data_IF_252835570123
#
_entry.id   IF_252835570123
#
_cell.length_a   1.000
_cell.length_b   1.000
_cell.length_c   1.000
_cell.angle_alpha   90.00
_cell.angle_beta   90.00
_cell.angle_gamma   90.00
#
_symmetry.space_group_name_H-M   'P 1'
#
loop_
_entity.id
_entity.type
_entity.pdbx_description
1 polymer ?
#
# COMPACT_ATOMS: atom_id res chain seq x y z
N UNK A 1 0.35 -29.30 -16.68
CA UNK A 1 0.85 -28.12 -17.35
C UNK A 1 0.12 -26.81 -15.91
N UNK A 2 0.51 -26.87 -15.03
CA UNK A 2 -0.26 -26.06 -13.37
C UNK A 2 0.12 -24.24 -14.38
N UNK A 3 -1.36 -23.17 -14.71
CA UNK A 3 -1.29 -22.31 -14.36
C UNK A 3 -1.62 -21.76 -12.55
N UNK A 4 -0.58 -21.39 -12.67
CA UNK A 4 -1.18 -20.33 -11.21
C UNK A 4 0.59 -19.82 -10.53
N UNK A 5 0.32 -18.53 -10.40
CA UNK A 5 1.55 -17.89 -9.40
C UNK A 5 2.88 -17.61 -9.78
N UNK A 6 3.35 -16.06 -10.42
CA UNK A 6 4.76 -15.79 -10.07
C UNK A 6 4.15 -15.43 -8.80
N UNK A 7 5.50 -16.54 -8.43
CA UNK A 7 5.68 -16.26 -6.06
C UNK A 7 6.28 -15.49 -6.16
N UNK A 8 4.85 -14.61 -5.74
CA UNK A 8 5.07 -12.97 -5.26
C UNK A 8 5.82 -13.19 -3.51
N UNK A 9 7.35 -13.00 -3.33
CA UNK A 9 7.84 -13.45 -2.16
C UNK A 9 7.18 -13.11 -1.09
N UNK A 10 7.21 -13.99 -0.30
CA UNK A 10 6.59 -14.36 1.94
C UNK A 10 6.79 -12.75 2.49
N UNK A 11 7.69 -11.63 1.79
CA UNK A 11 7.48 -10.67 2.37
C UNK A 11 6.53 -9.68 2.32
N UNK A 12 5.94 -10.10 0.60
CA UNK A 12 4.54 -9.29 0.64
C UNK A 12 3.37 -9.73 1.78
N UNK A 13 3.08 -10.73 2.29
CA UNK A 13 2.36 -11.08 2.77
C UNK A 13 2.29 -10.75 4.41
N UNK A 14 2.81 -10.11 5.20
CA UNK A 14 3.13 -9.28 6.31
C UNK A 14 2.48 -8.16 5.99
N UNK A 15 2.19 -7.61 4.45
CA UNK A 15 1.24 -6.25 4.24
C UNK A 15 0.16 -6.56 4.13
N UNK A 16 -0.51 -7.78 4.07
CA UNK A 16 -1.69 -8.02 3.37
C UNK A 16 -3.06 -8.09 4.46
N UNK A 17 -2.26 -8.33 5.58
CA UNK A 17 -3.26 -8.02 6.68
C UNK A 17 -4.14 -6.03 6.80
N UNK A 18 -3.36 -5.27 5.93
CA UNK A 18 -4.17 -3.78 6.14
C UNK A 18 -4.28 -3.25 4.82
N UNK A 19 -4.72 -4.38 3.78
CA UNK A 19 -4.73 -4.30 2.65
C UNK A 19 -6.59 -3.44 2.02
N UNK A 20 -6.86 -4.46 2.67
CA UNK A 20 -8.76 -4.15 2.74
C UNK A 20 -8.82 -2.91 3.22
N UNK A 21 -8.03 -2.50 4.54
CA UNK A 21 -7.87 -1.17 5.29
C UNK A 21 -7.61 -0.06 4.21
N UNK A 22 -6.85 0.08 4.10
CA UNK A 22 -5.94 0.46 2.81
C UNK A 22 -6.97 0.76 1.62
N UNK A 23 -7.28 0.16 1.31
CA UNK A 23 -8.22 -0.01 -0.45
C UNK A 23 -9.73 0.84 0.10
N UNK A 24 -10.08 -0.01 0.50
CA UNK A 24 -11.39 1.42 1.55
C UNK A 24 -10.80 2.48 1.55
N UNK A 25 -9.64 2.87 2.19
CA UNK A 25 -9.71 4.42 2.56
C UNK A 25 -9.36 4.74 1.45
N UNK A 26 -8.50 4.48 0.49
CA UNK A 26 -7.67 4.70 -0.96
C UNK A 26 -8.92 5.20 -1.67
N UNK A 27 -9.89 4.12 -1.84
CA UNK A 27 -11.29 4.70 -2.55
C UNK A 27 -12.11 6.01 -1.67
N UNK A 28 -11.98 6.30 -1.13
CA UNK A 28 -13.07 7.28 -0.02
C UNK A 28 -11.91 8.65 -0.71
N UNK A 29 -11.04 8.19 -0.85
CA UNK A 29 -9.59 9.45 -1.17
C UNK A 29 -9.88 9.12 -2.81
N UNK A 30 -9.74 8.82 -3.82
CA UNK A 30 -9.71 8.06 -5.38
C UNK A 30 -11.01 8.84 -6.07
N UNK A 31 -12.02 8.41 -5.22
CA UNK A 31 -13.43 8.00 -5.54
C UNK A 31 -13.57 7.20 -7.29
N UNK A 32 -12.67 6.51 -7.20
CA UNK A 32 -12.39 5.70 -8.53
C UNK A 32 -11.81 4.41 -8.16
N UNK A 33 -12.20 3.35 -8.53
CA UNK A 33 -11.31 1.89 -8.30
C UNK A 33 -9.96 2.17 -8.53
N UNK A 34 -9.89 1.87 -9.76
CA UNK A 34 -8.67 2.30 -10.97
C UNK A 34 -7.50 2.95 -9.81
N UNK A 35 -7.80 4.41 -9.76
CA UNK A 35 -6.84 5.13 -8.66
C UNK A 35 -6.83 4.54 -6.98
N UNK A 36 -7.35 3.90 -7.05
CA UNK A 36 -7.58 3.45 -5.63
C UNK A 36 -6.19 2.12 -5.66
N UNK A 37 -6.87 1.28 -6.59
CA UNK A 37 -5.68 0.21 -7.00
C UNK A 37 -4.64 0.74 -6.58
N UNK A 38 -3.88 1.56 -7.81
CA UNK A 38 -2.96 2.49 -8.12
C UNK A 38 -2.22 3.08 -7.04
N UNK A 39 -2.93 3.37 -6.26
CA UNK A 39 -2.68 3.92 -4.78
C UNK A 39 -2.07 3.10 -3.87
N UNK A 40 -3.16 2.00 -3.41
CA UNK A 40 -2.42 0.81 -2.68
C UNK A 40 -1.13 0.58 -2.89
N UNK A 41 -1.23 0.36 -4.28
CA UNK A 41 0.07 -0.69 -4.73
C UNK A 41 1.82 0.29 -4.49
N UNK A 42 1.30 1.82 -5.05
CA UNK A 42 2.28 2.46 -4.68
C UNK A 42 2.66 2.76 -3.66
N UNK A 43 1.58 2.55 -2.56
CA UNK A 43 1.86 2.41 -1.04
C UNK A 43 2.89 1.25 -0.98
N UNK A 44 2.38 0.18 -0.76
CA UNK A 44 3.38 -0.91 -0.65
C UNK A 44 4.66 -0.77 -1.33
N UNK A 45 4.76 -0.55 -2.57
CA UNK A 45 5.77 -0.27 -3.19
C UNK A 45 7.01 0.70 -2.15
N UNK A 46 6.53 1.43 -1.78
CA UNK A 46 7.01 2.27 -0.83
C UNK A 46 7.31 1.78 0.88
N UNK A 47 6.45 1.18 1.22
CA UNK A 47 6.53 0.48 2.12
C UNK A 47 7.59 -0.46 1.81
N UNK A 48 7.78 -1.07 1.01
CA UNK A 48 8.83 -2.51 1.35
C UNK A 48 9.81 -1.52 0.71
N UNK A 49 10.30 -0.73 -0.05
CA UNK A 49 11.52 0.24 -0.14
C UNK A 49 11.72 1.02 1.35
N UNK A 50 11.01 1.05 2.41
CA UNK A 50 11.65 1.82 3.36
C UNK A 50 11.14 0.82 4.28
N UNK A 51 11.13 -0.56 4.45
CA UNK A 51 10.98 -0.95 5.83
C UNK A 51 11.51 -1.24 6.69
N UNK A 52 13.09 -1.03 6.23
CA UNK A 52 14.44 -0.80 7.00
C UNK A 52 14.01 0.05 8.16
N UNK A 53 13.22 0.96 7.69
CA UNK A 53 13.02 2.37 8.75
C UNK A 53 12.03 2.47 9.37
N UNK A 54 10.88 0.89 9.32
CA UNK A 54 9.96 1.39 10.45
C UNK A 54 10.66 0.08 11.49
N UNK A 55 10.24 1.12 13.12
CA UNK A 55 10.66 0.28 13.71
C UNK A 55 9.73 -1.04 14.61
N UNK A 56 9.88 -2.07 14.62
CA UNK A 56 8.95 -3.27 15.46
C UNK A 56 8.61 -2.38 16.48
N UNK A 57 7.43 -3.19 17.13
CA UNK A 57 6.52 -2.75 18.26
C UNK A 57 5.52 -1.52 18.20
N UNK A 58 6.00 -0.50 16.82
CA UNK A 58 4.94 0.56 17.11
C UNK A 58 3.75 -0.02 15.29
N UNK A 59 2.98 1.58 15.34
CA UNK A 59 1.76 1.34 14.68
C UNK A 59 1.72 0.82 13.36
N UNK A 60 1.79 -0.34 12.61
CA UNK A 60 1.87 -0.25 11.31
C UNK A 60 1.11 -0.35 10.37
N UNK A 61 -0.38 -0.11 10.76
CA UNK A 61 -1.37 -0.04 10.22
C UNK A 61 -1.29 1.78 9.56
N UNK A 62 -1.03 2.48 10.92
CA UNK A 62 -0.43 3.85 11.02
C UNK A 62 0.73 4.54 10.27
N UNK A 63 1.81 3.59 10.03
CA UNK A 63 2.99 3.65 9.15
C UNK A 63 2.37 3.75 7.87
N UNK A 64 1.50 2.23 7.79
CA UNK A 64 1.25 2.56 5.81
C UNK A 64 0.22 3.43 5.53
N UNK A 65 -0.55 4.17 6.55
CA UNK A 65 -1.85 5.45 6.10
C UNK A 65 -0.83 6.99 5.80
N UNK A 66 0.38 6.42 6.52
CA UNK A 66 0.75 7.83 6.72
C UNK A 66 1.77 7.67 4.92
N UNK A 67 2.26 6.33 4.74
CA UNK A 67 2.91 6.88 3.38
C UNK A 67 1.13 6.65 2.47
N UNK A 68 0.90 6.42 2.44
CA UNK A 68 -0.90 6.11 1.60
C UNK A 68 -0.93 7.45 1.11
N UNK A 69 -1.15 8.44 2.25
CA UNK A 69 -1.22 10.13 2.47
C UNK A 69 -0.16 10.73 1.50
N UNK A 70 0.96 10.62 1.97
CA UNK A 70 1.91 11.00 1.27
C UNK A 70 2.06 10.77 -0.20
N UNK A 71 1.78 9.15 -0.80
CA UNK A 71 2.09 9.35 -2.02
C UNK A 71 0.21 10.29 -2.67
N UNK A 72 -0.88 10.25 -1.96
CA UNK A 72 -2.09 10.64 -2.74
C UNK A 72 -1.75 12.47 -2.83
N UNK A 73 -0.88 12.85 -1.96
CA UNK A 73 -0.67 14.34 -1.97
C UNK A 73 0.10 14.93 -2.66
N UNK A 74 1.29 13.79 -3.09
CA UNK A 74 2.08 13.80 -3.90
C UNK A 74 1.42 13.72 -5.52
N UNK A 75 0.61 12.94 -5.48
CA UNK A 75 -0.58 12.71 -7.01
C UNK A 75 -1.42 14.10 -7.23
N UNK A 76 -1.91 15.04 -6.00
CA UNK A 76 -1.97 15.83 -6.14
C UNK A 76 -1.52 17.15 -6.74
N UNK A 77 -0.32 17.32 -6.15
CA UNK A 77 0.40 18.12 -6.48
C UNK A 77 1.29 18.34 -7.54
N UNK A 78 0.78 17.21 -8.60
CA UNK A 78 1.32 16.45 -10.04
C UNK A 78 0.56 16.76 -11.20
N UNK A 79 -0.92 16.65 -10.32
CA UNK A 79 -1.41 17.13 -11.50
C UNK A 79 -1.83 18.96 -11.67
#
# INVERSE_FOLDING_TARGET
MDQRGVGMSSDFSLFERHLDALYRSALRLTRKPEDAEDLVQETYLRAYRYRNRFKPGTNEKAWLFTIMTNVFRNRLRKR
#
